data_IF_486343322412
#
_entry.id   IF_486343322412
#
_cell.length_a   1.000
_cell.length_b   1.000
_cell.length_c   1.000
_cell.angle_alpha   90.00
_cell.angle_beta   90.00
_cell.angle_gamma   90.00
#
_symmetry.space_group_name_H-M   'P 1'
#
loop_
_entity.id
_entity.type
_entity.pdbx_description
1 polymer ?
#
# COMPACT_ATOMS: atom_id res chain seq x y z
N UNK A 1 34.77 -3.78 19.60
CA UNK A 1 34.56 -3.46 18.25
C UNK A 1 35.48 -1.96 17.83
N UNK A 2 36.24 -1.94 17.17
CA UNK A 2 37.00 -0.83 17.20
C UNK A 2 36.04 0.31 16.63
N UNK A 3 35.86 1.43 16.58
CA UNK A 3 35.23 2.47 16.39
C UNK A 3 35.17 2.47 14.71
N UNK A 4 34.64 2.14 13.58
CA UNK A 4 34.57 2.56 12.55
C UNK A 4 34.48 4.35 12.21
N UNK A 5 35.49 4.55 11.91
CA UNK A 5 35.61 6.14 11.59
C UNK A 5 34.47 6.08 10.39
N UNK A 6 33.79 6.61 10.20
CA UNK A 6 32.78 6.79 9.12
C UNK A 6 33.43 7.91 8.15
N UNK A 7 33.95 7.42 6.81
CA UNK A 7 34.58 8.34 5.96
C UNK A 7 33.33 7.94 4.69
N UNK A 8 34.04 9.09 3.75
CA UNK A 8 32.96 8.94 2.04
C UNK A 8 33.72 7.80 1.47
N UNK A 9 35.18 7.21 1.37
CA UNK A 9 35.54 6.02 1.02
C UNK A 9 34.76 4.50 1.41
N UNK A 10 34.87 4.93 2.97
CA UNK A 10 33.71 3.47 3.58
C UNK A 10 32.48 3.69 3.11
N UNK A 11 31.82 4.51 3.03
CA UNK A 11 30.40 5.03 2.52
C UNK A 11 30.47 4.27 1.34
N UNK A 12 31.26 4.90 0.37
CA UNK A 12 31.06 4.15 -0.64
C UNK A 12 31.19 2.46 -1.00
N UNK A 13 32.50 1.86 -0.06
CA UNK A 13 32.12 0.70 0.06
C UNK A 13 31.37 -0.17 0.55
N UNK A 14 30.69 0.52 1.17
CA UNK A 14 29.93 -0.45 1.88
C UNK A 14 28.28 -0.28 1.21
N UNK A 15 28.14 0.56 0.37
CA UNK A 15 27.12 0.61 -0.91
C UNK A 15 27.65 0.28 -1.72
N UNK A 16 28.81 -0.34 -2.26
CA UNK A 16 29.61 -1.03 -3.52
C UNK A 16 28.93 -2.66 -2.96
N UNK A 17 29.67 -3.29 -1.91
CA UNK A 17 29.45 -4.08 -1.37
C UNK A 17 27.65 -4.42 -1.44
N UNK A 18 26.82 -3.34 -0.82
CA UNK A 18 25.44 -3.82 -0.72
C UNK A 18 25.13 -3.86 -2.45
N UNK A 19 25.36 -3.35 -3.50
CA UNK A 19 25.00 -3.60 -4.43
C UNK A 19 25.10 -4.74 -5.18
N UNK A 20 26.63 -4.94 -5.11
CA UNK A 20 26.88 -6.27 -5.68
C UNK A 20 26.90 -7.69 -5.20
N UNK A 21 26.56 -7.60 -4.07
CA UNK A 21 26.29 -9.20 -3.12
C UNK A 21 24.34 -9.39 -3.16
N UNK A 22 24.03 -10.21 -3.23
CA UNK A 22 22.56 -10.44 -3.10
C UNK A 22 22.28 -10.61 -1.85
N UNK A 23 22.70 -10.60 -0.87
CA UNK A 23 22.19 -11.15 0.84
C UNK A 23 23.14 -9.87 1.17
N UNK A 24 22.08 -9.48 2.33
CA UNK A 24 22.08 -8.60 3.16
C UNK A 24 23.50 -8.52 3.93
N UNK A 25 24.40 -7.52 3.67
CA UNK A 25 25.98 -7.19 4.60
C UNK A 25 25.92 -6.84 5.95
N UNK A 26 26.11 -7.63 6.64
CA UNK A 26 26.02 -7.03 7.94
C UNK A 26 27.18 -5.36 8.04
N UNK A 27 26.31 -4.74 8.67
CA UNK A 27 26.69 -3.32 8.81
C UNK A 27 26.64 -3.22 10.97
N UNK A 28 27.74 -2.00 11.12
CA UNK A 28 28.09 -2.10 12.76
C UNK A 28 26.59 -1.39 13.39
N UNK A 29 26.27 -2.23 14.41
CA UNK A 29 24.98 -1.81 15.26
C UNK A 29 25.11 0.21 15.60
N UNK A 30 26.13 1.06 15.67
CA UNK A 30 26.23 2.14 15.67
C UNK A 30 26.25 3.13 14.30
N UNK A 31 26.39 2.24 13.00
CA UNK A 31 26.36 2.63 11.79
C UNK A 31 25.40 4.01 11.70
N UNK A 32 24.23 3.89 11.95
CA UNK A 32 23.62 5.08 11.78
C UNK A 32 24.00 6.57 12.73
N UNK A 33 24.30 5.89 13.97
CA UNK A 33 24.82 7.04 15.12
C UNK A 33 26.35 7.88 14.63
N UNK A 34 27.02 7.23 14.03
CA UNK A 34 27.88 7.43 13.13
C UNK A 34 28.19 8.21 11.86
N UNK A 35 27.01 8.09 11.01
CA UNK A 35 26.76 8.61 10.12
C UNK A 35 26.06 9.86 10.01
N UNK A 36 24.98 10.16 11.26
CA UNK A 36 24.56 11.04 11.70
C UNK A 36 25.93 12.21 12.04
N UNK A 37 26.69 11.62 12.68
CA UNK A 37 27.95 11.96 13.78
C UNK A 37 28.55 13.36 12.28
N UNK A 38 29.00 12.02 11.19
CA UNK A 38 29.89 12.35 10.30
C UNK A 38 29.27 13.79 9.66
N UNK A 39 28.14 13.63 9.15
CA UNK A 39 27.33 14.66 8.28
C UNK A 39 27.45 15.48 9.38
N UNK A 40 27.14 15.57 10.50
CA UNK A 40 27.03 17.37 11.71
C UNK A 40 28.35 17.63 11.58
N UNK A 41 29.63 16.93 11.41
CA UNK A 41 30.78 17.39 11.25
C UNK A 41 31.10 17.95 10.12
N UNK A 42 30.55 17.86 8.80
CA UNK A 42 31.22 18.16 7.26
C UNK A 42 29.59 19.22 7.34
N UNK A 43 28.66 19.26 7.71
CA UNK A 43 27.40 20.13 7.72
C UNK A 43 28.05 21.70 8.54
N UNK A 44 28.56 21.71 9.97
CA UNK A 44 29.50 22.44 10.70
C UNK A 44 30.70 22.90 9.75
N UNK A 45 31.67 22.39 9.48
CA UNK A 45 32.92 23.16 8.44
C UNK A 45 32.16 23.99 7.23
N UNK A 46 30.69 23.18 6.85
CA UNK A 46 30.30 24.45 5.68
C UNK A 46 30.00 25.26 5.97
N UNK A 47 29.29 25.60 7.53
CA UNK A 47 28.91 26.95 8.19
C UNK A 47 29.80 27.86 8.67
N UNK A 48 31.09 26.84 8.85
CA UNK A 48 32.46 27.89 9.23
C UNK A 48 32.75 28.50 7.57
N UNK A 49 32.80 27.55 7.11
CA UNK A 49 33.48 28.32 5.85
C UNK A 49 32.52 29.52 5.05
N UNK A 50 31.54 29.22 5.34
CA UNK A 50 30.10 30.42 5.11
C UNK A 50 30.23 31.90 4.98
N UNK A 51 31.02 31.41 6.37
CA UNK A 51 31.46 33.21 7.51
C UNK A 51 32.21 33.56 6.70
N UNK A 52 33.08 32.93 6.29
CA UNK A 52 34.55 33.81 5.59
C UNK A 52 34.65 34.08 4.36
N UNK A 53 34.33 35.71 4.33
CA UNK A 53 34.43 36.19 2.78
C UNK A 53 35.69 36.52 2.36
N UNK A 54 36.64 35.62 1.80
CA UNK A 54 37.37 34.93 0.49
C UNK A 54 37.34 34.44 -0.59
N UNK A 55 37.41 35.64 -1.66
CA UNK A 55 37.40 34.51 -2.77
C UNK A 55 37.93 33.08 -3.20
N UNK A 56 38.57 32.63 -2.33
CA UNK A 56 38.86 31.47 -2.36
C UNK A 56 38.01 30.44 -1.68
N UNK A 57 37.25 30.78 -0.23
CA UNK A 57 35.99 30.32 0.00
C UNK A 57 35.25 30.20 -0.97
N UNK A 58 34.71 30.73 -1.95
CA UNK A 58 33.89 30.49 -2.60
C UNK A 58 33.98 28.61 -3.66
N UNK A 59 35.47 28.90 -3.92
CA UNK A 59 35.33 27.45 -4.61
C UNK A 59 35.71 26.17 -3.73
N UNK A 60 36.14 26.71 -2.44
CA UNK A 60 36.05 25.10 -1.73
C UNK A 60 34.12 25.24 -0.55
N UNK A 61 33.67 25.99 -1.02
CA UNK A 61 32.45 25.87 -0.56
C UNK A 61 31.54 25.18 -1.54
N UNK A 62 31.98 25.23 -2.62
CA UNK A 62 30.94 24.38 -3.32
C UNK A 62 31.55 23.00 -3.57
N UNK A 63 32.74 22.98 -3.11
CA UNK A 63 33.33 21.74 -3.30
C UNK A 63 32.69 20.87 -1.65
N UNK A 64 32.78 21.41 -0.66
CA UNK A 64 32.05 20.86 0.50
C UNK A 64 30.70 20.67 0.10
N UNK A 65 29.84 21.08 -0.19
CA UNK A 65 28.44 21.43 -0.16
C UNK A 65 28.35 20.02 -1.48
N UNK A 66 29.20 20.06 -2.51
CA UNK A 66 29.03 18.69 -3.66
C UNK A 66 29.20 17.23 -2.75
N UNK A 67 30.42 17.55 -1.89
CA UNK A 67 30.61 15.95 -1.44
C UNK A 67 29.49 16.21 -0.36
N UNK A 68 29.07 17.28 0.53
CA UNK A 68 27.79 16.87 1.25
C UNK A 68 26.60 16.03 0.39
N UNK A 69 25.84 16.54 -1.10
CA UNK A 69 25.11 15.94 -1.50
C UNK A 69 25.56 14.70 -2.00
N UNK A 70 26.88 14.49 -2.23
CA UNK A 70 27.21 12.91 -3.36
C UNK A 70 27.29 11.62 -1.83
N UNK A 71 27.70 11.97 -0.64
CA UNK A 71 27.31 11.50 0.72
C UNK A 71 25.72 11.25 0.79
N UNK A 72 24.86 11.87 0.71
CA UNK A 72 23.06 12.01 1.29
C UNK A 72 23.00 11.03 -0.07
N UNK A 73 23.16 11.30 -1.54
CA UNK A 73 22.91 10.47 -2.07
C UNK A 73 23.06 9.12 -1.97
N UNK A 74 24.95 8.66 -1.54
CA UNK A 74 25.12 7.22 -1.15
C UNK A 74 24.51 6.94 -0.23
N UNK A 75 23.71 7.41 0.97
CA UNK A 75 23.12 7.21 2.13
C UNK A 75 21.79 6.47 1.35
N UNK A 76 21.30 7.58 0.76
CA UNK A 76 20.24 7.06 0.11
C UNK A 76 19.62 5.75 -0.75
N UNK A 77 20.59 5.73 -1.88
CA UNK A 77 20.98 4.35 -2.54
C UNK A 77 20.94 3.74 -1.84
N UNK A 78 21.56 3.23 -0.70
CA UNK A 78 22.30 2.27 0.24
C UNK A 78 21.18 1.84 0.75
N UNK A 79 20.16 2.43 1.38
CA UNK A 79 18.87 2.68 2.46
C UNK A 79 17.99 1.72 1.56
N UNK A 80 18.02 2.34 -0.19
CA UNK A 80 17.22 1.79 -1.00
C UNK A 80 17.13 0.14 -1.17
N UNK A 81 18.49 -0.05 -1.22
CA UNK A 81 18.78 -1.17 -1.37
C UNK A 81 18.90 -2.53 -0.44
N UNK A 82 19.00 -1.84 0.90
CA UNK A 82 18.80 -2.78 1.62
C UNK A 82 17.71 -3.10 2.20
N UNK A 83 17.05 -1.61 2.46
CA UNK A 83 15.22 -2.04 2.24
C UNK A 83 14.76 -3.15 1.50
N UNK A 84 14.79 -3.09 0.06
CA UNK A 84 14.53 -3.91 -0.95
C UNK A 84 14.74 -5.30 -0.25
N UNK A 85 16.38 -5.68 -0.04
CA UNK A 85 16.51 -6.65 0.04
C UNK A 85 15.72 -7.33 1.89
N UNK A 86 15.67 -6.34 2.53
CA UNK A 86 14.67 -6.94 3.64
C UNK A 86 13.60 -6.90 3.34
N UNK A 87 12.59 -6.40 2.48
CA UNK A 87 11.28 -6.71 1.60
C UNK A 87 11.58 -8.31 1.33
N UNK A 88 12.20 -9.11 -0.23
CA UNK A 88 12.43 -9.77 -0.57
C UNK A 88 12.90 -10.89 0.14
N UNK A 89 13.57 -10.61 1.41
CA UNK A 89 14.08 -11.62 2.92
C UNK A 89 12.36 -11.71 3.49
N UNK A 90 11.51 -10.94 3.81
CA UNK A 90 10.15 -11.29 4.43
C UNK A 90 9.38 -11.80 3.72
N UNK A 91 9.60 -11.98 2.05
CA UNK A 91 8.49 -12.48 1.40
C UNK A 91 8.98 -13.73 1.46
N UNK A 92 10.03 -14.10 1.09
CA UNK A 92 10.54 -15.14 0.47
C UNK A 92 10.51 -16.39 2.43
N UNK A 93 10.37 -15.78 3.65
CA UNK A 93 10.37 -16.36 5.12
C UNK A 93 8.76 -16.41 5.12
N UNK A 94 8.27 -15.83 4.75
CA UNK A 94 6.62 -15.79 5.15
C UNK A 94 5.93 -17.16 3.98
N UNK A 95 6.87 -16.75 2.31
CA UNK A 95 6.28 -18.02 1.62
C UNK A 95 6.65 -19.34 1.82
N UNK A 96 8.06 -19.81 2.49
CA UNK A 96 8.63 -21.02 2.75
C UNK A 96 8.05 -21.59 3.70
N UNK A 97 7.64 -20.82 5.48
CA UNK A 97 7.21 -20.76 6.68
C UNK A 97 8.46 -20.90 7.31
N UNK A 98 9.94 -21.01 6.47
CA UNK A 98 11.49 -21.03 7.62
C UNK A 98 11.83 -19.64 7.97
N UNK A 99 11.96 -19.57 9.19
CA UNK A 99 13.17 -18.87 9.79
C UNK A 99 14.74 -18.47 8.65
N UNK A 100 14.46 -16.96 8.78
CA UNK A 100 15.86 -16.43 7.88
C UNK A 100 16.60 -15.99 9.07
N UNK A 101 18.00 -16.60 8.35
CA UNK A 101 18.88 -15.41 8.91
C UNK A 101 18.45 -13.56 9.09
N UNK A 102 18.47 -13.40 10.71
CA UNK A 102 18.35 -11.96 10.68
C UNK A 102 19.45 -11.39 11.54
N UNK A 103 21.10 -11.79 11.69
CA UNK A 103 21.53 -11.47 12.22
C UNK A 103 22.34 -10.59 11.34
N UNK A 104 21.82 -9.87 10.23
CA UNK A 104 22.69 -9.00 9.42
C UNK A 104 21.86 -8.15 9.54
N UNK A 105 20.59 -8.02 10.00
CA UNK A 105 19.89 -6.54 9.95
C UNK A 105 19.78 -6.08 11.35
N UNK A 106 20.20 -4.18 11.17
CA UNK A 106 19.97 -3.36 12.55
C UNK A 106 18.81 -3.64 13.24
N UNK A 107 18.63 -3.21 14.45
CA UNK A 107 17.20 -3.16 15.21
C UNK A 107 16.14 -2.81 14.52
N UNK A 108 16.08 -1.51 13.59
CA UNK A 108 15.07 -0.82 13.29
C UNK A 108 14.86 -1.45 11.79
N UNK A 109 15.57 -2.35 11.23
CA UNK A 109 15.42 -3.23 9.95
C UNK A 109 15.06 -4.35 10.61
N UNK A 110 15.03 -5.09 11.33
CA UNK A 110 14.50 -5.68 12.23
C UNK A 110 12.85 -6.01 12.63
N UNK A 111 12.73 -4.36 13.00
CA UNK A 111 11.20 -4.10 13.59
C UNK A 111 10.42 -3.93 12.07
N UNK A 112 11.55 -3.62 11.06
CA UNK A 112 10.43 -3.38 10.03
C UNK A 112 10.71 -4.90 8.91
N UNK A 113 11.48 -5.65 9.07
CA UNK A 113 11.34 -7.19 8.19
C UNK A 113 9.82 -7.92 9.46
N UNK A 114 10.57 -7.76 10.91
CA UNK A 114 8.82 -8.64 11.34
C UNK A 114 7.73 -8.18 11.11
N UNK A 115 7.50 -6.65 11.21
CA UNK A 115 6.33 -6.18 10.92
C UNK A 115 5.72 -6.55 9.22
N UNK A 116 6.61 -6.38 8.45
CA UNK A 116 6.21 -6.66 7.16
C UNK A 116 5.87 -8.85 7.03
N UNK A 117 6.29 -8.90 7.28
CA UNK A 117 6.49 -10.56 7.83
C UNK A 117 5.06 -11.27 8.11
N UNK A 118 4.57 -10.75 9.74
CA UNK A 118 3.80 -11.24 10.20
C UNK A 118 2.30 -10.45 9.68
N UNK A 119 2.42 -9.18 8.72
CA UNK A 119 1.49 -8.76 7.60
C UNK A 119 1.09 -9.78 6.85
N UNK A 120 2.06 -10.26 5.98
CA UNK A 120 2.53 -11.05 4.98
C UNK A 120 1.81 -12.16 5.54
N UNK A 121 2.55 -13.12 6.70
CA UNK A 121 1.70 -14.18 7.22
C UNK A 121 0.21 -13.96 7.48
N UNK A 122 -0.32 -12.85 7.98
CA UNK A 122 -2.01 -12.40 8.23
C UNK A 122 -2.41 -13.13 6.87
N UNK A 123 -2.31 -11.94 6.07
CA UNK A 123 -2.41 -12.19 4.73
C UNK A 123 -3.03 -13.80 3.81
N UNK A 124 -1.99 -14.40 3.97
CA UNK A 124 -1.87 -15.51 3.77
C UNK A 124 -2.55 -16.54 4.42
N UNK A 125 -2.49 -16.62 5.84
CA UNK A 125 -4.08 -17.09 6.21
C UNK A 125 -5.04 -17.10 6.26
N UNK A 126 -5.61 -15.89 6.14
CA UNK A 126 -6.64 -15.27 6.23
C UNK A 126 -7.19 -15.50 4.25
N UNK A 127 -6.53 -15.35 3.51
CA UNK A 127 -6.98 -15.84 2.16
C UNK A 127 -6.47 -16.46 1.49
N UNK A 128 -5.19 -17.44 1.54
CA UNK A 128 -4.43 -18.32 0.53
C UNK A 128 -5.00 -19.53 1.51
N UNK A 129 -4.85 -19.39 2.59
CA UNK A 129 -5.19 -21.01 3.37
C UNK A 129 -6.64 -21.20 3.61
N UNK A 130 -7.34 -20.01 3.84
CA UNK A 130 -8.65 -20.13 3.46
C UNK A 130 -9.33 -20.95 1.98
N UNK A 131 -8.92 -20.07 0.86
CA UNK A 131 -9.11 -20.74 -0.52
C UNK A 131 -8.31 -21.93 -0.89
N UNK A 132 -7.38 -22.33 0.28
CA UNK A 132 -7.40 -23.98 -0.10
C UNK A 132 -7.77 -24.67 0.40
N UNK A 133 -8.83 -24.33 1.49
CA UNK A 133 -9.60 -25.54 2.42
C UNK A 133 -10.76 -24.96 1.69
N UNK A 134 -11.22 -24.34 0.69
CA UNK A 134 -12.59 -24.29 0.02
C UNK A 134 -13.13 -23.34 1.25
N UNK A 135 -12.63 -22.25 2.07
CA UNK A 135 -13.53 -21.56 2.43
C UNK A 135 -13.18 -19.73 1.99
N UNK A 136 -14.19 -19.11 2.34
CA UNK A 136 -14.21 -17.28 2.28
C UNK A 136 -13.06 -16.91 2.68
N UNK A 137 -12.49 -16.18 2.26
CA UNK A 137 -11.40 -15.36 2.80
C UNK A 137 -11.94 -14.90 4.09
N UNK A 138 -11.20 -14.80 5.51
CA UNK A 138 -11.78 -14.57 6.68
C UNK A 138 -10.56 -13.92 7.18
N UNK A 139 -10.61 -12.10 6.33
CA UNK A 139 -9.99 -10.92 6.97
C UNK A 139 -10.53 -9.95 7.19
N UNK A 140 -10.43 -9.04 8.22
CA UNK A 140 -10.84 -7.59 8.24
C UNK A 140 -10.21 -7.13 7.82
N UNK A 141 -11.43 -6.39 6.46
CA UNK A 141 -10.47 -5.78 5.64
C UNK A 141 -10.77 -3.88 6.13
N UNK A 142 -9.81 -3.25 6.73
CA UNK A 142 -10.10 -1.94 6.70
C UNK A 142 -11.10 -1.35 5.97
N UNK A 143 -12.57 -0.43 6.20
CA UNK A 143 -13.40 -0.33 5.36
C UNK A 143 -12.35 1.03 5.05
N UNK A 144 -11.67 0.85 3.82
CA UNK A 144 -11.43 2.07 2.74
C UNK A 144 -13.07 2.64 2.70
N UNK A 145 -13.60 3.54 3.04
CA UNK A 145 -14.32 4.47 2.21
C UNK A 145 -13.59 4.96 0.75
N UNK A 146 -14.13 4.19 -0.53
CA UNK A 146 -13.92 4.13 -1.61
C UNK A 146 -14.73 4.99 -1.97
N UNK A 147 -14.57 6.70 -2.07
CA UNK A 147 -15.82 7.59 -2.65
C UNK A 147 -15.63 6.47 -4.08
N UNK A 148 -16.03 5.67 -4.49
CA UNK A 148 -16.66 5.17 -5.56
C UNK A 148 -17.29 6.02 -6.37
N UNK A 149 -16.55 6.77 -7.03
CA UNK A 149 -17.08 7.15 -8.62
C UNK A 149 -17.28 6.37 -9.67
N UNK A 150 -18.64 5.68 -9.46
CA UNK A 150 -19.15 5.45 -11.13
C UNK A 150 -18.63 4.08 -11.17
N UNK A 151 -19.78 2.76 -10.53
CA UNK A 151 -19.45 1.90 -11.60
C UNK A 151 -20.89 1.36 -10.14
N UNK A 152 -21.97 1.71 -10.19
CA UNK A 152 -23.30 0.87 -10.43
C UNK A 152 -23.44 0.69 -8.69
N UNK A 153 -24.05 1.84 -8.33
CA UNK A 153 -24.97 1.28 -7.32
C UNK A 153 -25.97 0.07 -7.05
N UNK A 154 -25.55 -0.08 -5.76
CA UNK A 154 -25.93 -0.60 -4.88
C UNK A 154 -26.94 0.00 -3.64
N UNK A 155 -27.50 1.13 -4.27
CA UNK A 155 -28.70 1.77 -3.26
C UNK A 155 -29.67 0.70 -3.40
N UNK A 156 -29.52 0.18 -1.72
CA UNK A 156 -30.73 -0.55 -1.11
C UNK A 156 -32.22 0.23 -1.42
N UNK A 157 -32.91 -0.23 -3.26
CA UNK A 157 -33.71 -0.45 -3.35
C UNK A 157 -34.67 -2.06 -3.83
N UNK A 158 -35.50 -1.88 -2.64
CA UNK A 158 -35.78 -3.08 -2.62
C UNK A 158 -36.90 -3.56 -3.84
N UNK A 159 -36.27 -4.53 -4.57
CA UNK A 159 -36.58 -4.54 -5.56
C UNK A 159 -37.62 -5.95 -5.44
N UNK A 160 -38.56 -6.08 -6.13
CA UNK A 160 -39.50 -7.42 -6.19
C UNK A 160 -40.14 -7.55 -7.87
N UNK A 161 -40.29 -8.90 -7.56
CA UNK A 161 -40.25 -9.45 -8.79
C UNK A 161 -42.04 -9.58 -8.95
N UNK A 162 -42.79 -9.10 -10.22
CA UNK A 162 -43.88 -9.31 -10.15
C UNK A 162 -44.50 -9.67 -11.19
N UNK A 163 -45.80 -10.61 -11.63
CA UNK A 163 -46.04 -11.45 -12.56
C UNK A 163 -47.31 -9.99 -13.38
N UNK A 164 -47.45 -9.51 -14.72
CA UNK A 164 -48.08 -9.12 -15.23
C UNK A 164 -49.41 -9.76 -15.68
N UNK A 165 -50.32 -9.27 -15.08
CA UNK A 165 -51.58 -9.82 -15.68
C UNK A 165 -52.51 -9.07 -17.03
N UNK A 166 -52.11 -7.96 -17.51
CA UNK A 166 -52.83 -6.92 -18.42
C UNK A 166 -51.86 -6.12 -18.87
N UNK A 167 -51.80 -5.89 -20.01
CA UNK A 167 -50.86 -4.67 -20.60
C UNK A 167 -50.75 -3.81 -20.30
N UNK A 168 -49.43 -3.27 -19.36
CA UNK A 168 -49.41 -1.90 -18.94
C UNK A 168 -48.62 -0.95 -20.05
N UNK A 169 -49.50 -0.31 -20.39
CA UNK A 169 -48.35 1.20 -21.07
C UNK A 169 -47.09 1.59 -20.23
N UNK A 170 -46.04 2.46 -20.89
CA UNK A 170 -45.18 3.33 -20.43
C UNK A 170 -45.65 4.19 -19.67
N UNK A 171 -45.35 4.52 -18.31
CA UNK A 171 -45.70 5.44 -17.21
C UNK A 171 -44.40 5.70 -16.63
N UNK A 172 -44.45 6.81 -15.73
CA UNK A 172 -43.92 7.52 -15.23
C UNK A 172 -44.02 7.11 -13.10
N UNK A 173 -42.96 6.79 -12.90
CA UNK A 173 -43.12 6.32 -11.50
C UNK A 173 -42.70 8.17 -10.23
N UNK A 174 -43.48 7.48 -9.35
CA UNK A 174 -43.00 8.57 -8.07
C UNK A 174 -41.67 9.10 -7.65
N UNK A 175 -40.83 8.01 -8.43
CA UNK A 175 -39.18 8.47 -8.50
C UNK A 175 -38.72 9.68 -9.91
N UNK A 176 -39.74 9.75 -10.33
CA UNK A 176 -39.89 10.20 -11.83
C UNK A 176 -38.79 9.15 -12.88
N UNK A 177 -38.66 8.09 -12.63
CA UNK A 177 -38.29 7.00 -13.93
C UNK A 177 -39.76 6.45 -14.73
N UNK A 178 -39.34 5.86 -15.36
CA UNK A 178 -40.02 5.20 -16.67
C UNK A 178 -39.88 4.06 -16.61
N UNK A 179 -41.10 3.69 -16.53
CA UNK A 179 -41.24 2.13 -16.35
C UNK A 179 -42.76 1.70 -17.61
N UNK A 180 -42.41 0.03 -18.01
CA UNK A 180 -43.03 -0.14 -18.94
C UNK A 180 -42.41 0.18 -20.26
N UNK A 181 -43.18 0.16 -21.83
CA UNK A 181 -44.13 -1.00 -21.39
C UNK A 181 -44.61 -2.26 -20.95
N UNK A 182 -45.24 -3.23 -20.20
CA UNK A 182 -45.31 -4.13 -20.03
C UNK A 182 -46.68 -5.36 -20.18
N UNK A 183 -46.18 -6.47 -20.94
CA UNK A 183 -47.20 -7.17 -21.68
C UNK A 183 -47.92 -8.33 -20.70
N UNK A 184 -49.00 -8.64 -20.77
CA UNK A 184 -49.56 -9.72 -20.38
C UNK A 184 -48.89 -10.74 -20.43
N UNK A 185 -48.91 -11.50 -19.27
CA UNK A 185 -48.01 -12.79 -18.59
C UNK A 185 -46.35 -12.82 -18.54
N UNK A 186 -45.94 -11.55 -18.25
CA UNK A 186 -44.69 -11.05 -18.36
C UNK A 186 -44.12 -11.25 -17.06
N UNK A 187 -43.16 -11.76 -16.65
CA UNK A 187 -42.25 -11.68 -14.97
C UNK A 187 -41.50 -10.46 -15.29
N UNK A 188 -41.51 -9.02 -13.95
CA UNK A 188 -40.98 -8.23 -14.48
C UNK A 188 -40.12 -7.87 -12.71
N UNK A 189 -38.66 -7.35 -13.09
CA UNK A 189 -38.07 -6.22 -12.04
C UNK A 189 -38.67 -5.63 -11.79
N UNK A 190 -39.08 -4.82 -10.08
CA UNK A 190 -39.64 -3.04 -10.56
C UNK A 190 -39.51 -3.30 -8.71
N UNK A 191 -38.93 -1.76 -8.17
CA UNK A 191 -39.16 -1.32 -6.83
C UNK A 191 -40.54 -1.86 -6.04
N UNK A 192 -40.24 -1.96 -5.00
CA UNK A 192 -41.42 -2.35 -3.91
C UNK A 192 -42.42 -1.40 -3.91
N UNK A 193 -42.40 0.47 -4.21
CA UNK A 193 -43.01 1.12 -4.11
C UNK A 193 -44.00 0.87 -5.30
N UNK A 194 -43.24 0.49 -6.52
CA UNK A 194 -44.13 0.23 -8.12
C UNK A 194 -45.04 -1.02 -7.96
N UNK A 195 -44.36 -2.03 -7.59
CA UNK A 195 -44.99 -2.93 -7.33
C UNK A 195 -45.91 -3.62 -6.36
N UNK A 196 -45.73 -2.48 -5.35
CA UNK A 196 -47.43 -2.62 -4.57
C UNK A 196 -48.52 -1.57 -5.50
N UNK A 197 -48.41 -0.59 -6.15
CA UNK A 197 -49.05 -0.37 -6.73
C UNK A 197 -49.52 -0.75 -8.09
N UNK A 198 -49.00 -1.70 -8.93
CA UNK A 198 -49.09 -2.42 -9.81
C UNK A 198 -50.27 -3.93 -8.65
N UNK A 199 -49.94 -4.15 -8.18
CA UNK A 199 -50.28 -5.27 -7.57
C UNK A 199 -51.93 -4.42 -6.91
N UNK A 200 -51.91 -3.20 -6.44
CA UNK A 200 -53.40 -2.99 -5.75
C UNK A 200 -54.40 -2.22 -7.31
N UNK A 201 -53.80 -1.93 -8.29
CA UNK A 201 -54.54 -1.58 -9.50
C UNK A 201 -55.01 -3.19 -10.11
N UNK A 202 -54.43 -4.29 -9.63
CA UNK A 202 -54.74 -6.17 -10.10
C UNK A 202 -53.97 -6.01 -11.76
N UNK A 203 -53.19 -4.99 -11.70
CA UNK A 203 -52.27 -5.23 -13.42
C UNK A 203 -51.44 -6.41 -13.01
N UNK A 204 -51.03 -6.37 -11.82
CA UNK A 204 -49.98 -7.56 -11.72
C UNK A 204 -50.16 -8.31 -10.18
N UNK A 205 -49.58 -9.26 -10.12
CA UNK A 205 -49.36 -10.47 -8.96
C UNK A 205 -47.83 -10.59 -8.39
N UNK A 206 -47.57 -10.76 -7.01
CA UNK A 206 -46.59 -10.68 -6.26
C UNK A 206 -46.19 -12.74 -7.09
N UNK A 207 -44.75 -12.81 -7.45
CA UNK A 207 -44.16 -14.38 -7.65
C UNK A 207 -44.08 -14.88 -6.19
N UNK A 208 -43.44 -13.78 -5.67
CA UNK A 208 -43.45 -14.75 -3.54
C UNK A 208 -44.62 -14.61 -2.65
N UNK A 209 -44.98 -15.77 -2.32
CA UNK A 209 -45.72 -15.41 -0.78
C UNK A 209 -45.63 -15.55 -0.16
#
# INVERSE_FOLDING_TARGET
MPDIIITYENLYEILRREKYRTELQKVDDTFFRDVVKYLQEKTAILSSQSQKDSIFASTELVKTQNQIRNIQKILKELYEKRENKIIQSALFSSRAQNPQDTSAMLPQELAFYRNLKDNLDKYRQGILYQILQNQLPNLEIPVIEAEQKDLKTEDKTNTINVFILEDVPEFVGPDLEVYGPYKKDESVVVEENIAKLLIQTNQAKNENP
#
